data_IF_392323452105
#
_entry.id   IF_392323452105
#
_cell.length_a   1.000
_cell.length_b   1.000
_cell.length_c   1.000
_cell.angle_alpha   90.00
_cell.angle_beta   90.00
_cell.angle_gamma   90.00
#
_symmetry.space_group_name_H-M   'P 1'
#
loop_
_entity.id
_entity.type
_entity.pdbx_description
1 polymer ?
#
# COMPACT_ATOMS: atom_id res chain seq x y z
N UNK A 1 26.66 7.52 -8.66
CA UNK A 1 25.37 7.74 -10.29
C UNK A 1 23.92 7.90 -9.95
N UNK A 2 23.22 9.09 -9.78
CA UNK A 2 21.85 9.15 -9.50
C UNK A 2 21.54 9.00 -11.22
N UNK A 3 20.18 7.94 -10.48
CA UNK A 3 19.51 7.63 -11.50
C UNK A 3 18.47 9.21 -11.80
N UNK A 4 18.33 9.63 -13.56
CA UNK A 4 18.19 10.52 -13.99
C UNK A 4 16.86 11.01 -14.00
N UNK A 5 16.23 9.65 -13.85
CA UNK A 5 14.63 9.57 -13.90
C UNK A 5 13.70 9.82 -13.07
N UNK A 6 14.36 10.76 -11.95
CA UNK A 6 12.96 11.13 -10.43
C UNK A 6 12.85 12.49 -11.23
N UNK A 7 12.99 13.49 -11.64
CA UNK A 7 12.34 14.33 -11.68
C UNK A 7 11.24 14.50 -12.62
N UNK A 8 10.94 13.60 -13.61
CA UNK A 8 10.06 13.61 -14.71
C UNK A 8 8.99 12.91 -13.63
N UNK A 9 9.10 11.67 -12.59
CA UNK A 9 8.25 11.06 -12.47
C UNK A 9 7.14 11.93 -11.23
N UNK A 10 7.75 13.38 -10.77
CA UNK A 10 6.58 14.05 -9.83
C UNK A 10 6.41 15.26 -11.18
N UNK A 11 6.48 15.49 -12.34
CA UNK A 11 5.91 16.35 -13.36
C UNK A 11 4.23 16.04 -13.89
N UNK A 12 4.44 14.75 -14.13
CA UNK A 12 3.52 13.91 -15.46
C UNK A 12 2.33 13.71 -14.17
N UNK A 13 2.09 13.46 -13.13
CA UNK A 13 1.07 13.09 -12.29
C UNK A 13 0.00 14.03 -12.18
N UNK A 14 0.39 15.43 -12.37
CA UNK A 14 -1.08 16.41 -12.06
C UNK A 14 -1.69 16.58 -13.81
N UNK A 15 -1.07 16.02 -14.98
CA UNK A 15 -2.27 16.12 -15.58
C UNK A 15 -1.71 15.40 -17.12
N UNK A 16 -3.39 14.57 -17.33
CA UNK A 16 -3.06 13.51 -18.34
C UNK A 16 -2.81 11.70 -17.82
N UNK A 17 -4.16 11.30 -18.18
CA UNK A 17 -4.60 9.74 -18.80
C UNK A 17 -3.02 9.27 -19.18
N UNK A 18 -2.77 9.75 -20.03
CA UNK A 18 -1.74 9.58 -21.25
C UNK A 18 -0.38 9.70 -20.59
N UNK A 19 -0.12 10.18 -19.40
CA UNK A 19 1.28 10.45 -19.09
C UNK A 19 1.10 8.73 -17.87
N UNK A 20 0.14 8.35 -17.29
CA UNK A 20 -0.28 7.17 -16.79
C UNK A 20 0.00 6.41 -17.94
N UNK A 21 -0.65 6.15 -18.62
CA UNK A 21 -0.65 4.98 -20.18
C UNK A 21 0.77 4.79 -20.21
N UNK A 22 1.75 5.63 -20.61
CA UNK A 22 2.97 6.05 -20.65
C UNK A 22 4.28 5.11 -19.68
N UNK A 23 3.77 5.90 -18.48
CA UNK A 23 3.63 5.17 -16.79
C UNK A 23 3.92 3.49 -16.89
N UNK A 24 2.72 3.34 -17.16
CA UNK A 24 2.61 1.95 -16.82
C UNK A 24 3.22 0.73 -17.96
N UNK A 25 3.42 1.58 -19.25
CA UNK A 25 4.01 1.02 -20.53
C UNK A 25 5.50 1.14 -20.70
N UNK A 26 6.41 2.08 -19.59
CA UNK A 26 7.50 1.83 -19.58
C UNK A 26 7.89 1.47 -17.98
N UNK A 27 7.22 -0.01 -17.59
CA UNK A 27 7.88 -0.24 -16.23
C UNK A 27 7.60 0.78 -14.77
N UNK A 28 6.70 1.54 -14.71
CA UNK A 28 6.37 3.01 -13.81
C UNK A 28 6.20 2.04 -12.37
N UNK A 29 5.21 1.12 -12.14
CA UNK A 29 5.34 0.44 -10.95
C UNK A 29 6.62 -0.14 -10.63
N UNK A 30 7.39 -0.58 -11.72
CA UNK A 30 8.99 -0.98 -11.34
C UNK A 30 9.66 -0.15 -11.20
N UNK A 31 9.58 1.39 -11.11
CA UNK A 31 10.28 2.62 -10.60
C UNK A 31 9.43 3.24 -9.41
N UNK A 32 8.31 3.06 -9.23
CA UNK A 32 7.52 3.51 -8.13
C UNK A 32 8.04 2.51 -6.68
N UNK A 33 8.06 1.40 -6.78
CA UNK A 33 8.98 0.02 -5.90
C UNK A 33 9.99 0.20 -5.76
N UNK A 34 11.11 1.04 -6.44
CA UNK A 34 12.62 1.33 -6.11
C UNK A 34 12.36 3.03 -5.37
N UNK A 35 11.50 4.23 -5.70
CA UNK A 35 11.09 5.32 -5.48
C UNK A 35 10.96 5.39 -4.05
N UNK A 36 9.99 3.85 -3.15
CA UNK A 36 9.62 3.65 -1.99
C UNK A 36 10.60 3.02 -1.15
N UNK A 37 11.60 2.51 -1.62
CA UNK A 37 12.39 1.89 -1.15
C UNK A 37 14.05 2.94 -0.90
N UNK A 38 13.67 4.50 -1.38
CA UNK A 38 14.78 5.29 -1.99
C UNK A 38 15.26 5.85 -0.22
N UNK A 39 15.21 5.80 0.97
CA UNK A 39 15.72 6.06 1.90
C UNK A 39 15.38 8.17 1.36
N UNK A 40 14.61 8.49 0.17
CA UNK A 40 14.46 9.66 0.61
C UNK A 40 13.39 10.30 0.73
N UNK A 41 12.88 10.52 1.67
CA UNK A 41 11.72 10.74 2.72
C UNK A 41 10.59 11.56 1.94
N UNK A 42 11.47 12.26 0.89
CA UNK A 42 9.95 13.42 0.30
C UNK A 42 9.44 12.26 -0.97
N UNK A 43 10.74 11.46 -1.32
CA UNK A 43 9.94 10.53 -2.67
C UNK A 43 9.12 9.22 -2.18
N UNK A 44 9.30 8.99 -1.34
CA UNK A 44 8.41 7.47 -0.65
C UNK A 44 7.14 7.67 -0.58
N UNK A 45 6.83 9.24 0.32
CA UNK A 45 5.78 9.60 0.13
C UNK A 45 4.96 10.03 -0.55
N UNK A 46 5.64 10.83 -1.56
CA UNK A 46 5.01 10.72 -3.27
C UNK A 46 4.59 9.69 -3.81
N UNK A 47 5.51 8.90 -3.95
CA UNK A 47 5.61 7.30 -4.49
C UNK A 47 4.23 6.72 -3.83
N UNK A 48 3.98 6.51 -3.11
CA UNK A 48 3.04 5.75 -2.00
C UNK A 48 1.89 6.18 -2.20
N UNK A 49 1.58 7.81 -2.04
CA UNK A 49 0.66 8.66 -2.39
C UNK A 49 0.23 8.21 -4.25
N UNK A 50 1.15 8.81 -4.89
CA UNK A 50 0.67 8.25 -6.39
C UNK A 50 0.23 6.80 -6.34
N UNK A 51 0.76 6.21 -5.89
CA UNK A 51 0.48 4.44 -5.82
C UNK A 51 -0.86 4.23 -5.53
N UNK A 52 -1.41 4.59 -4.71
CA UNK A 52 -2.72 4.92 -4.03
C UNK A 52 -3.71 5.45 -4.51
N UNK A 53 -3.21 6.77 -5.56
CA UNK A 53 -4.15 7.28 -6.35
C UNK A 53 -4.48 6.07 -7.49
N UNK A 54 -3.19 5.89 -8.02
CA UNK A 54 -3.53 4.54 -9.20
C UNK A 54 -4.29 3.49 -9.06
N UNK A 55 -4.57 3.19 -8.09
CA UNK A 55 -5.16 1.63 -7.24
C UNK A 55 -6.38 2.08 -7.38
N UNK A 56 -7.05 3.32 -6.34
CA UNK A 56 -7.68 3.52 -6.35
C UNK A 56 -8.76 3.97 -8.13
N UNK A 57 -8.29 4.75 -8.90
CA UNK A 57 -8.51 4.88 -10.32
C UNK A 57 -8.43 4.20 -11.12
N UNK A 58 -7.58 3.19 -11.00
CA UNK A 58 -7.41 2.10 -11.97
C UNK A 58 -7.36 1.09 -11.37
N UNK A 59 -8.29 -0.05 -11.32
CA UNK A 59 -8.45 -1.05 -10.26
C UNK A 59 -8.27 -2.43 -11.20
N UNK A 60 -7.99 -2.27 -12.16
CA UNK A 60 -7.76 -3.06 -13.38
C UNK A 60 -5.97 -3.67 -13.32
N UNK A 61 -5.10 -2.57 -12.81
CA UNK A 61 -3.98 -2.59 -12.62
C UNK A 61 -3.52 -3.41 -11.20
N UNK A 62 -4.16 -3.82 -9.92
CA UNK A 62 -4.25 -4.57 -8.93
C UNK A 62 -3.93 -5.71 -9.32
N UNK A 63 -4.17 -6.75 -10.28
CA UNK A 63 -3.70 -8.23 -10.07
C UNK A 63 -2.11 -8.35 -11.21
N UNK A 64 -1.94 -6.94 -11.86
CA UNK A 64 -0.48 -7.01 -12.55
C UNK A 64 -0.04 -6.68 -11.02
N UNK A 65 -0.03 -5.66 -10.48
CA UNK A 65 0.82 -5.43 -9.11
C UNK A 65 0.71 -6.83 -8.21
N UNK A 66 -0.13 -6.87 -8.07
CA UNK A 66 0.05 -8.30 -6.89
C UNK A 66 0.93 -9.56 -7.37
N UNK A 67 0.78 -9.66 -9.01
CA UNK A 67 1.79 -10.69 -9.34
C UNK A 67 3.47 -10.36 -9.36
N UNK A 68 3.54 -8.62 -9.58
CA UNK A 68 4.53 -8.54 -9.67
C UNK A 68 5.18 -8.58 -7.66
N UNK A 69 4.99 -8.71 -6.85
CA UNK A 69 4.86 -8.96 -5.52
C UNK A 69 4.58 -7.33 -5.15
N UNK A 70 3.71 -6.19 -5.25
CA UNK A 70 3.50 -5.11 -4.77
C UNK A 70 3.03 -5.50 -3.46
N UNK A 71 2.56 -6.43 -2.40
CA UNK A 71 1.76 -6.19 -0.97
C UNK A 71 2.95 -6.89 -0.67
N UNK A 72 4.15 -7.80 -1.04
CA UNK A 72 5.15 -8.18 -0.04
C UNK A 72 6.02 -6.71 0.21
N UNK A 73 6.11 -5.89 -1.09
CA UNK A 73 6.83 -4.58 -0.95
C UNK A 73 6.26 -3.72 0.17
N UNK A 74 5.21 -3.59 -0.03
CA UNK A 74 4.32 -2.82 0.99
C UNK A 74 4.61 -3.09 2.62
N UNK A 75 3.94 -4.47 2.80
CA UNK A 75 4.20 -5.18 4.25
C UNK A 75 6.17 -4.77 4.67
N UNK A 76 6.55 -5.42 3.46
CA UNK A 76 8.30 -4.85 4.25
C UNK A 76 8.58 -3.43 4.38
N UNK A 77 8.17 -2.64 3.86
CA UNK A 77 8.43 -0.95 3.92
C UNK A 77 7.20 -0.81 5.33
N UNK A 78 6.39 -1.19 6.01
CA UNK A 78 5.46 -1.19 7.24
C UNK A 78 6.54 -1.61 8.36
N UNK A 79 7.19 -2.90 8.07
CA UNK A 79 8.22 -3.35 8.83
C UNK A 79 9.11 -2.77 9.14
N UNK A 80 9.44 -1.46 8.53
CA UNK A 80 10.51 -0.32 8.51
C UNK A 80 10.06 0.62 9.83
N UNK A 81 11.05 0.99 10.26
CA UNK A 81 10.58 2.23 11.87
C UNK A 81 9.28 3.31 11.17
N UNK A 82 8.30 2.73 11.89
CA UNK A 82 7.25 3.88 11.83
C UNK A 82 7.75 5.09 11.48
N UNK A 83 6.79 5.87 10.71
CA UNK A 83 7.42 7.35 9.92
C UNK A 83 5.93 7.68 9.15
N UNK A 84 5.34 8.72 9.13
CA UNK A 84 4.02 9.57 8.34
C UNK A 84 4.64 8.85 7.37
N UNK A 85 4.96 8.29 6.28
CA UNK A 85 4.65 7.75 4.94
C UNK A 85 4.04 6.61 5.27
N UNK A 86 4.35 6.36 6.19
CA UNK A 86 3.26 4.81 6.56
C UNK A 86 1.94 4.79 6.32
N UNK A 87 1.43 5.66 6.76
CA UNK A 87 -0.64 5.90 6.52
C UNK A 87 -0.92 6.09 5.03
N UNK A 88 0.26 6.02 4.09
CA UNK A 88 -0.36 6.35 2.42
C UNK A 88 0.32 4.80 2.09
N UNK A 89 1.28 4.11 2.46
CA UNK A 89 1.52 2.69 2.33
C UNK A 89 0.25 1.62 2.50
N UNK A 90 -0.30 1.38 4.12
CA UNK A 90 -1.37 1.32 4.63
C UNK A 90 -2.11 1.78 3.98
N UNK A 91 -2.76 2.96 3.32
CA UNK A 91 -4.01 3.57 2.56
C UNK A 91 -3.42 2.86 1.06
N UNK A 92 -2.40 2.68 0.46
CA UNK A 92 -2.15 1.70 -0.75
C UNK A 92 -2.48 0.43 -0.45
N UNK A 93 -2.07 -0.63 0.78
CA UNK A 93 -2.02 -1.97 0.82
C UNK A 93 -3.85 -2.21 0.70
N UNK A 94 -4.70 -1.12 1.75
CA UNK A 94 -6.08 -1.18 2.28
C UNK A 94 -6.84 -1.17 0.77
N UNK A 95 -6.47 -0.31 -0.21
CA UNK A 95 -6.91 -0.12 -1.91
C UNK A 95 -6.90 -1.02 -2.68
N UNK A 96 -5.75 -1.74 -2.03
CA UNK A 96 -5.10 -3.00 -3.01
C UNK A 96 -6.33 -4.34 -2.71
N UNK A 97 -6.46 -4.79 -1.66
CA UNK A 97 -6.96 -5.58 -0.66
C UNK A 97 -8.85 -5.87 -0.98
N UNK A 98 -9.10 -3.96 -1.21
CA UNK A 98 -10.40 -3.56 -1.26
C UNK A 98 -11.10 -4.06 -2.33
N UNK A 99 -11.88 -4.89 -2.42
CA UNK A 99 -12.88 -5.76 -3.93
C UNK A 99 -12.00 -6.53 -4.68
N UNK A 100 -10.79 -7.03 -3.62
CA UNK A 100 -9.85 -7.53 -4.76
C UNK A 100 -8.98 -9.23 -3.33
N UNK A 101 -9.90 -10.36 -3.89
CA UNK A 101 -9.86 -11.32 -3.02
C UNK A 101 -8.16 -11.96 -2.82
N UNK A 102 -7.41 -11.79 -4.46
CA UNK A 102 -5.71 -11.93 -4.76
C UNK A 102 -4.94 -11.52 -3.49
N UNK A 103 -5.65 -9.72 -3.41
CA UNK A 103 -4.41 -9.58 -2.54
C UNK A 103 -4.92 -9.53 -1.10
N UNK A 104 -5.73 -9.83 -0.73
CA UNK A 104 -6.13 -9.82 0.84
C UNK A 104 -5.70 -11.53 0.98
N UNK A 105 -5.45 -12.52 -0.33
CA UNK A 105 -5.05 -13.60 -0.02
C UNK A 105 -3.05 -13.90 0.39
N UNK A 106 -2.70 -12.75 -0.37
CA UNK A 106 -1.32 -12.61 -0.18
C UNK A 106 -0.52 -11.95 1.22
N UNK A 107 -1.97 -11.13 1.46
CA UNK A 107 -2.17 -9.92 3.30
C UNK A 107 -1.83 -11.11 4.03
N UNK A 108 -2.06 -12.75 4.44
CA UNK A 108 -2.80 -13.60 4.94
C UNK A 108 -1.76 -14.33 4.54
N UNK A 109 -0.39 -14.09 3.99
CA UNK A 109 0.87 -15.27 3.79
C UNK A 109 1.43 -15.21 5.21
N UNK A 110 1.75 -16.27 6.08
CA UNK A 110 1.99 -16.31 7.37
C UNK A 110 3.57 -15.89 6.56
N UNK A 111 4.46 -16.08 5.49
CA UNK A 111 5.54 -15.12 5.56
C UNK A 111 6.09 -13.96 5.76
N UNK A 112 4.78 -13.14 5.42
CA UNK A 112 4.69 -11.85 5.44
C UNK A 112 4.83 -11.45 7.36
N UNK A 113 4.02 -12.35 8.05
CA UNK A 113 3.46 -12.13 9.40
C UNK A 113 2.76 -10.64 9.32
N UNK A 114 1.81 -9.74 8.17
CA UNK A 114 1.00 -8.51 8.39
C UNK A 114 0.30 -8.48 9.97
N UNK A 115 -0.41 -9.83 10.04
CA UNK A 115 -1.07 -9.70 11.12
C UNK A 115 -0.36 -9.68 12.39
N UNK A 116 0.54 -9.88 13.02
CA UNK A 116 1.21 -9.41 14.06
C UNK A 116 1.89 -8.26 13.87
N UNK A 117 2.25 -7.39 12.39
CA UNK A 117 2.92 -6.27 12.74
C UNK A 117 1.88 -4.54 12.62
N UNK A 118 -0.02 -5.35 11.87
CA UNK A 118 -1.15 -4.04 11.96
C UNK A 118 -1.31 -4.53 13.53
N UNK A 119 -1.19 -5.56 14.51
CA UNK A 119 -1.54 -5.25 15.48
C UNK A 119 -0.40 -4.63 16.36
N UNK A 120 0.36 -5.05 16.69
CA UNK A 120 1.17 -4.12 16.90
C UNK A 120 1.60 -2.24 17.14
N UNK A 121 1.51 -2.63 15.38
CA UNK A 121 1.09 -1.10 15.19
C UNK A 121 -0.02 -0.43 15.62
N UNK A 122 -1.04 -1.23 15.65
CA UNK A 122 -2.33 -0.77 16.28
C UNK A 122 -2.33 -0.34 17.40
N UNK A 123 -1.59 -1.27 18.34
CA UNK A 123 -1.29 -0.76 19.85
C UNK A 123 -0.60 0.34 20.06
N UNK A 124 0.51 0.53 19.41
CA UNK A 124 1.52 1.69 19.14
C UNK A 124 0.31 3.03 19.02
N UNK A 125 -0.04 3.45 17.95
CA UNK A 125 -1.22 4.36 17.47
C UNK A 125 -2.11 4.76 17.88
N UNK A 126 -2.58 3.68 18.83
CA UNK A 126 -4.18 3.46 19.77
C UNK A 126 -4.03 5.22 20.33
N UNK A 127 -3.55 5.97 21.10
CA UNK A 127 -2.94 6.50 22.05
C UNK A 127 -2.65 8.22 21.07
N UNK A 128 -2.04 7.74 20.44
CA UNK A 128 -1.48 9.18 18.96
C UNK A 128 -2.86 9.37 18.09
N UNK A 129 -3.19 10.74 18.60
CA UNK A 129 -4.31 11.50 17.98
C UNK A 129 -4.21 11.70 16.40
N UNK A 130 -2.22 12.11 16.39
CA UNK A 130 -2.19 12.09 15.19
C UNK A 130 -1.75 11.06 14.10
N UNK A 131 -1.88 9.76 14.42
CA UNK A 131 -1.77 8.65 13.59
C UNK A 131 -3.15 8.10 13.52
N UNK A 132 -4.20 8.64 13.52
CA UNK A 132 -5.73 8.27 13.62
C UNK A 132 -6.30 7.30 12.55
N UNK A 133 -5.71 8.30 11.04
CA UNK A 133 -5.75 8.00 9.99
C UNK A 133 -4.95 6.20 9.50
N UNK A 134 -4.00 6.07 9.63
CA UNK A 134 -2.96 5.32 9.71
C UNK A 134 -3.58 3.86 10.82
N UNK A 135 -4.13 4.24 12.13
CA UNK A 135 -5.09 3.21 12.74
C UNK A 135 -6.26 2.57 12.14
N UNK A 136 -6.80 3.78 11.64
CA UNK A 136 -7.93 3.28 10.89
C UNK A 136 -7.52 2.16 9.40
N UNK A 137 -6.90 2.74 8.64
CA UNK A 137 -6.20 1.50 7.77
C UNK A 137 -5.64 0.21 7.97
N UNK A 138 -4.95 0.25 9.51
CA UNK A 138 -4.39 -0.88 10.24
C UNK A 138 -6.04 -1.86 10.54
N UNK A 139 -6.63 -1.09 10.93
CA UNK A 139 -7.90 -2.11 11.88
C UNK A 139 -8.76 -2.26 10.26
N UNK A 140 -8.81 -1.48 9.70
CA UNK A 140 -9.48 -1.73 8.42
C UNK A 140 -8.65 -3.07 7.83
N UNK A 141 -7.45 -3.43 7.50
CA UNK A 141 -6.61 -4.39 6.81
C UNK A 141 -6.66 -5.71 7.63
N UNK A 142 -6.94 -5.46 9.58
CA UNK A 142 -7.11 -6.66 10.08
C UNK A 142 -8.20 -7.17 10.02
N UNK A 143 -9.29 -6.33 9.90
CA UNK A 143 -11.04 -6.96 9.26
C UNK A 143 -11.08 -7.54 8.03
N UNK A 144 -10.87 -6.77 7.19
CA UNK A 144 -11.15 -7.26 5.74
C UNK A 144 -9.68 -8.69 5.27
N UNK A 145 -8.33 -8.40 5.73
CA UNK A 145 -7.78 -9.79 5.63
C UNK A 145 -7.71 -10.89 6.85
N UNK A 146 -7.95 -10.22 8.23
CA UNK A 146 -7.78 -11.37 9.03
C UNK A 146 -8.57 -11.60 9.88
N UNK A 147 -10.08 -10.82 9.57
CA UNK A 147 -11.34 -11.13 10.35
C UNK A 147 -12.15 -12.62 9.02
N UNK A 148 -12.22 -13.43 10.21
CA UNK A 148 -12.95 -14.54 9.69
C UNK A 148 -14.40 -13.98 9.40
N UNK A 149 -15.10 -14.22 8.57
CA UNK A 149 -16.49 -14.42 8.78
C UNK A 149 -16.71 -15.03 10.46
N UNK A 150 -17.35 -14.20 11.44
CA UNK A 150 -17.81 -14.35 12.62
C UNK A 150 -19.12 -15.70 11.63
N UNK A 151 -19.18 -16.69 11.53
CA UNK A 151 -20.30 -17.53 11.73
C UNK A 151 -21.45 -16.76 12.82
N UNK A 152 -22.11 -15.47 12.38
CA UNK A 152 -23.20 -15.27 12.63
C UNK A 152 -24.08 -16.65 13.58
N UNK A 153 -23.85 -16.52 14.41
CA UNK A 153 -24.63 -17.95 15.04
C UNK A 153 -26.38 -17.81 14.57
N UNK A 154 -27.15 -18.23 13.98
CA UNK A 154 -28.28 -18.24 13.42
C UNK A 154 -29.01 -20.01 13.93
N UNK A 155 -28.98 -19.93 15.07
CA UNK A 155 -29.29 -21.11 15.70
C UNK A 155 -29.89 -20.40 16.97
N UNK A 156 -31.43 -19.92 16.85
CA UNK A 156 -32.40 -19.89 17.53
C UNK A 156 -33.81 -19.40 16.93
#
# INVERSE_FOLDING_TARGET
>A
MQPPFLPLLLGLVREQAAGLLEFVDRDGFSVLMRAMQSGIEKLKVKAAFLLQNLLISNPEHKDVLCSMGMVQQLVALIQTEHDSFHEHVLGALCSLVTDFPRGVRQCQELELGLEDILLERSQMLKDQEEFREELEFCEHLLQTCFSQPEEHGMDR
#
